data_IF_615061872012
#
_entry.id   IF_615061872012
#
_cell.length_a   1.000
_cell.length_b   1.000
_cell.length_c   1.000
_cell.angle_alpha   90.00
_cell.angle_beta   90.00
_cell.angle_gamma   90.00
#
_symmetry.space_group_name_H-M   'P 1'
#
loop_
_entity.id
_entity.type
_entity.pdbx_description
1 polymer ?
#
# COMPACT_ATOMS: atom_id res chain seq x y z
N UNK A 1 6.94 16.41 14.46
CA UNK A 1 5.96 16.35 13.14
C UNK A 1 5.03 14.43 12.94
N UNK A 2 4.05 14.44 12.97
CA UNK A 2 3.98 13.16 12.99
C UNK A 2 4.23 12.95 10.90
N UNK A 3 4.48 11.94 10.76
CA UNK A 3 4.71 11.64 9.34
C UNK A 3 3.52 11.35 8.78
N UNK A 4 3.13 11.67 7.45
CA UNK A 4 2.04 11.32 6.57
C UNK A 4 1.94 10.18 6.68
N UNK A 5 0.80 9.54 6.70
CA UNK A 5 0.52 8.24 6.43
C UNK A 5 0.51 7.43 5.02
N UNK A 6 0.77 8.12 4.48
CA UNK A 6 1.09 7.68 2.41
C UNK A 6 2.81 7.44 2.54
N UNK A 7 3.48 8.49 3.38
CA UNK A 7 4.98 7.64 4.12
C UNK A 7 5.34 6.96 4.16
N UNK A 8 4.65 6.86 5.74
CA UNK A 8 4.44 5.51 6.63
C UNK A 8 4.43 4.49 5.36
N UNK A 9 3.35 4.21 4.50
CA UNK A 9 2.68 3.09 3.62
C UNK A 9 4.29 3.08 2.88
N UNK A 10 4.89 3.86 2.01
CA UNK A 10 5.97 3.94 1.15
C UNK A 10 7.23 3.45 2.06
N UNK A 11 7.17 3.54 3.51
CA UNK A 11 8.46 3.20 3.96
C UNK A 11 8.33 1.69 4.14
N UNK A 12 7.13 1.25 4.10
CA UNK A 12 7.17 0.04 4.97
C UNK A 12 7.44 -0.90 3.71
N UNK A 13 6.63 -0.34 2.50
CA UNK A 13 6.78 -0.91 1.21
C UNK A 13 8.47 -1.19 1.22
N UNK A 14 9.52 -0.34 0.91
CA UNK A 14 10.70 0.36 0.70
C UNK A 14 11.39 -0.87 1.81
N UNK A 15 11.17 -1.38 3.00
CA UNK A 15 11.79 -2.01 4.27
C UNK A 15 11.07 -3.46 3.98
N UNK A 16 9.60 -3.97 3.26
CA UNK A 16 9.53 -5.42 2.75
C UNK A 16 10.11 -5.55 1.82
N UNK A 17 10.26 -4.50 0.91
CA UNK A 17 11.37 -5.14 -0.69
C UNK A 17 12.88 -5.04 -0.25
N UNK A 18 13.12 -5.03 1.15
CA UNK A 18 14.49 -5.11 1.03
C UNK A 18 15.53 -4.10 0.68
N UNK A 19 15.05 -3.04 0.19
CA UNK A 19 15.54 -2.04 -0.15
C UNK A 19 16.10 -0.65 0.97
N UNK A 20 17.31 -0.20 0.60
CA UNK A 20 17.79 0.80 1.03
C UNK A 20 17.61 2.21 0.74
N UNK A 21 17.64 3.09 1.55
CA UNK A 21 17.12 4.14 1.56
C UNK A 21 17.66 4.88 -0.70
N UNK A 22 19.03 4.63 -0.04
CA UNK A 22 19.92 4.67 -1.37
C UNK A 22 19.24 3.68 -2.81
N UNK A 23 18.95 2.94 -2.52
CA UNK A 23 18.80 2.01 -3.72
C UNK A 23 17.63 2.45 -4.11
N UNK A 24 16.57 2.78 -3.44
CA UNK A 24 15.33 2.66 -4.11
C UNK A 24 15.21 4.74 -4.55
N UNK A 25 16.01 5.69 -3.66
CA UNK A 25 16.06 6.55 -4.43
C UNK A 25 17.30 6.57 -5.38
N UNK A 26 18.01 5.70 -5.76
CA UNK A 26 18.61 6.18 -6.99
C UNK A 26 17.45 5.11 -8.26
N UNK A 27 16.93 4.02 -7.74
CA UNK A 27 16.25 3.17 -8.69
C UNK A 27 14.90 4.50 -8.60
N UNK A 28 14.35 5.51 -8.22
CA UNK A 28 13.03 6.19 -8.67
C UNK A 28 13.86 7.87 -9.27
N UNK A 29 15.06 7.52 -9.17
CA UNK A 29 15.38 8.31 -9.89
C UNK A 29 16.07 10.38 -9.23
N UNK A 30 15.96 10.19 -8.09
CA UNK A 30 15.77 10.95 -7.11
C UNK A 30 17.46 11.03 -6.11
N UNK A 31 17.78 11.94 -5.61
CA UNK A 31 19.12 12.15 -4.88
C UNK A 31 18.71 11.32 -3.29
N UNK A 32 19.25 10.91 -2.90
CA UNK A 32 19.51 10.42 -1.16
C UNK A 32 18.73 11.45 -0.33
N UNK A 33 19.48 12.18 -0.24
CA UNK A 33 19.14 13.58 0.29
C UNK A 33 17.53 14.10 0.14
N UNK A 34 17.02 14.13 -1.01
CA UNK A 34 15.68 14.35 -1.20
C UNK A 34 14.79 13.29 -0.62
N UNK A 35 15.05 12.00 -1.17
CA UNK A 35 14.45 10.68 -0.55
C UNK A 35 14.57 10.88 0.68
N UNK A 36 15.26 11.36 1.80
CA UNK A 36 15.32 11.26 3.19
C UNK A 36 14.51 12.40 3.97
N UNK A 37 14.81 13.27 3.33
CA UNK A 37 13.99 14.46 3.68
C UNK A 37 12.66 14.58 3.36
N UNK A 38 11.87 12.93 2.62
CA UNK A 38 11.01 12.61 2.44
C UNK A 38 10.42 12.00 3.03
N UNK A 39 11.11 10.82 3.58
CA UNK A 39 11.10 10.68 4.52
C UNK A 39 11.14 10.89 6.36
N UNK A 40 11.84 11.80 6.31
CA UNK A 40 11.33 12.17 7.82
C UNK A 40 10.26 13.37 8.21
N UNK A 41 9.76 13.46 6.89
CA UNK A 41 8.53 14.53 7.03
C UNK A 41 9.38 16.34 6.72
N UNK A 42 10.45 16.10 6.32
CA UNK A 42 10.83 17.59 6.15
C UNK A 42 10.79 18.21 4.79
N UNK A 43 10.15 17.23 3.95
CA UNK A 43 9.57 18.01 2.65
C UNK A 43 8.19 16.79 2.39
N UNK A 44 7.36 18.08 1.51
CA UNK A 44 6.44 17.28 0.97
C UNK A 44 6.97 16.25 -0.31
N UNK A 45 5.86 15.26 -0.38
CA UNK A 45 6.65 14.17 -1.46
C UNK A 45 5.60 15.14 -2.85
N UNK A 46 6.73 15.34 -3.89
CA UNK A 46 5.76 15.84 -5.00
C UNK A 46 4.88 14.57 -5.77
N UNK A 47 4.01 15.30 -6.60
CA UNK A 47 3.43 13.83 -7.47
C UNK A 47 4.08 12.91 -8.27
N UNK A 48 5.51 13.88 -8.97
CA UNK A 48 6.28 13.34 -10.13
C UNK A 48 7.10 12.12 -8.97
N UNK A 49 7.26 13.01 -7.69
CA UNK A 49 8.30 11.66 -6.60
C UNK A 49 7.41 10.31 -6.51
N UNK A 50 6.42 10.69 -5.94
CA UNK A 50 5.37 9.87 -5.49
C UNK A 50 5.23 8.73 -6.96
N UNK A 51 4.85 8.84 -8.16
CA UNK A 51 4.71 8.14 -9.29
C UNK A 51 5.75 7.39 -9.45
N UNK A 52 7.20 7.82 -9.12
CA UNK A 52 8.72 7.45 -9.33
C UNK A 52 8.59 6.20 -8.46
N UNK A 53 8.25 6.54 -7.30
CA UNK A 53 8.65 5.57 -5.94
C UNK A 53 7.72 4.35 -5.77
N UNK A 54 6.37 4.97 -6.03
CA UNK A 54 5.35 3.81 -6.61
C UNK A 54 5.61 2.76 -7.85
N UNK A 55 6.29 2.84 -8.87
CA UNK A 55 6.59 2.50 -10.05
C UNK A 55 8.10 1.55 -9.71
N UNK A 56 8.81 1.74 -9.00
CA UNK A 56 10.55 1.32 -8.28
C UNK A 56 9.96 0.01 -7.45
N UNK A 57 8.91 0.66 -6.69
CA UNK A 57 8.47 -0.48 -5.85
C UNK A 57 7.37 -1.39 -6.54
N UNK A 58 6.84 -1.27 -7.79
CA UNK A 58 5.93 -2.35 -8.39
C UNK A 58 4.77 -2.40 -7.93
N UNK A 59 3.83 -1.45 -7.08
CA UNK A 59 2.54 -1.07 -6.49
C UNK A 59 1.79 -0.11 -6.82
N UNK A 60 0.65 -0.36 -7.36
CA UNK A 60 -0.42 0.35 -7.34
C UNK A 60 -0.68 1.67 -6.37
N UNK A 61 -1.55 2.85 -7.24
CA UNK A 61 -2.03 3.58 -5.71
C UNK A 61 -3.27 2.94 -5.00
N UNK A 62 -3.93 1.92 -5.43
CA UNK A 62 -4.71 1.19 -4.33
C UNK A 62 -4.24 0.11 -3.53
N UNK A 63 -2.91 -0.41 -3.58
CA UNK A 63 -1.90 -1.24 -2.93
C UNK A 63 -1.62 -0.24 -1.17
N UNK A 64 -1.34 1.12 -2.36
CA UNK A 64 -0.59 2.32 -0.97
C UNK A 64 -1.81 2.61 -0.14
N UNK A 65 -3.41 2.87 -1.00
CA UNK A 65 -4.30 3.09 -0.15
C UNK A 65 -4.88 2.37 0.87
N UNK A 66 -4.41 1.32 0.62
CA UNK A 66 -5.01 -0.28 1.62
C UNK A 66 -3.82 -0.43 2.67
N UNK A 67 -2.57 0.33 2.68
CA UNK A 67 -1.51 0.27 3.54
C UNK A 67 -1.92 1.48 4.15
N UNK A 68 -2.54 2.40 3.92
CA UNK A 68 -3.07 3.53 4.83
C UNK A 68 -4.16 3.21 5.73
N UNK A 69 -4.99 2.41 4.97
CA UNK A 69 -6.25 2.27 5.90
C UNK A 69 -5.73 1.08 6.50
N UNK A 70 -4.83 0.32 6.97
CA UNK A 70 -4.15 -0.71 7.82
C UNK A 70 -4.85 -1.92 6.95
N UNK A 71 -5.15 -2.20 5.92
CA UNK A 71 -5.98 -3.34 5.11
C UNK A 71 -5.00 -4.33 4.22
N UNK A 72 -4.10 -3.90 4.54
CA UNK A 72 -2.85 -4.72 3.43
C UNK A 72 -2.24 -5.99 4.24
N UNK A 73 -2.59 -6.13 5.50
CA UNK A 73 -1.99 -7.15 6.61
C UNK A 73 -3.47 -7.94 6.33
N UNK A 74 -4.19 -8.16 5.86
CA UNK A 74 -5.70 -8.39 5.85
C UNK A 74 -5.03 -9.86 5.31
N UNK A 75 -5.44 -11.25 5.85
CA UNK A 75 -5.39 -12.54 5.60
C UNK A 75 -6.20 -13.26 4.61
N UNK A 76 -5.83 -14.28 4.36
CA UNK A 76 -7.68 -14.84 4.17
C UNK A 76 -8.31 -15.44 4.80
N UNK A 77 -7.52 -15.82 6.16
CA UNK A 77 -7.93 -16.22 7.10
C UNK A 77 -9.01 -15.07 8.06
N UNK A 78 -8.38 -13.55 8.08
CA UNK A 78 -9.52 -12.66 8.39
C UNK A 78 -10.62 -12.38 7.81
N UNK A 79 -10.82 -12.49 6.46
CA UNK A 79 -11.92 -12.53 6.16
C UNK A 79 -12.47 -13.47 6.18
N UNK A 80 -12.03 -14.82 6.09
CA UNK A 80 -13.05 -16.04 6.57
C UNK A 80 -13.71 -15.67 8.00
N UNK A 81 -12.99 -15.20 8.91
CA UNK A 81 -13.35 -15.39 10.12
C UNK A 81 -14.12 -14.28 10.55
N UNK A 82 -14.06 -12.59 9.84
CA UNK A 82 -14.98 -11.49 10.16
C UNK A 82 -16.61 -12.19 8.98
N UNK A 83 -16.39 -13.07 7.89
CA UNK A 83 -17.48 -13.49 7.11
C UNK A 83 -18.60 -14.42 8.15
N UNK A 84 -17.84 -14.58 9.36
CA UNK A 84 -19.29 -15.80 10.02
C UNK A 84 -19.89 -14.73 10.76
N UNK A 85 -19.47 -13.17 11.01
CA UNK A 85 -19.99 -12.01 11.30
C UNK A 85 -21.20 -11.73 11.19
N UNK A 86 -21.17 -11.68 9.65
CA UNK A 86 -22.37 -10.81 8.83
C UNK A 86 -22.96 -11.28 8.86
N UNK A 87 -24.64 -10.35 8.96
CA UNK A 87 -26.17 -10.49 8.47
C UNK A 87 -25.96 -11.50 7.60
N UNK A 88 -27.59 -12.56 6.92
CA UNK A 88 -27.53 -13.09 6.42
C UNK A 88 -27.84 -12.18 4.61
N UNK A 89 -27.93 -11.19 4.67
CA UNK A 89 -27.64 -9.93 3.69
C UNK A 89 -26.65 -9.90 3.31
N UNK A 90 -25.41 -9.07 4.27
CA UNK A 90 -24.04 -9.04 4.17
C UNK A 90 -23.38 -10.38 3.46
N UNK A 91 -23.53 -11.69 3.77
CA UNK A 91 -23.14 -12.98 3.02
C UNK A 91 -23.46 -13.16 1.60
N UNK A 92 -24.47 -13.03 1.85
CA UNK A 92 -24.88 -13.15 0.60
C UNK A 92 -24.54 -12.02 -0.41
N UNK A 93 -24.43 -10.89 -0.22
CA UNK A 93 -23.49 -10.20 -1.30
C UNK A 93 -22.15 -10.52 -1.35
N UNK A 94 -21.42 -11.08 -0.41
CA UNK A 94 -20.05 -11.49 -0.22
C UNK A 94 -19.98 -12.82 -1.22
N UNK A 95 -20.84 -13.87 -0.80
CA UNK A 95 -20.86 -14.77 -1.98
C UNK A 95 -21.28 -14.54 -3.34
N UNK A 96 -22.33 -13.85 -3.97
CA UNK A 96 -21.69 -12.90 -5.19
C UNK A 96 -20.98 -12.56 -5.42
N UNK A 97 -20.43 -11.36 -4.95
CA UNK A 97 -19.24 -10.78 -5.52
C UNK A 97 -17.95 -11.78 -5.82
N UNK A 98 -17.71 -12.89 -5.04
CA UNK A 98 -17.19 -13.89 -5.01
C UNK A 98 -17.23 -14.83 -6.52
N UNK A 99 -18.49 -15.52 -6.39
CA UNK A 99 -18.74 -15.84 -7.60
C UNK A 99 -18.84 -15.16 -9.12
N UNK A 100 -19.08 -13.60 -8.68
CA UNK A 100 -18.93 -12.68 -9.95
C UNK A 100 -17.27 -12.59 -10.39
N UNK A 101 -16.36 -12.86 -9.83
CA UNK A 101 -14.93 -12.74 -9.78
C UNK A 101 -14.31 -14.37 -10.39
N UNK A 102 -15.16 -15.20 -10.23
CA UNK A 102 -14.93 -16.34 -10.41
C UNK A 102 -15.29 -16.64 -11.98
N UNK A 103 -16.21 -16.07 -12.59
CA UNK A 103 -17.07 -16.21 -13.92
C UNK A 103 -15.79 -15.24 -14.91
N UNK A 104 -14.75 -14.41 -14.65
CA UNK A 104 -14.23 -13.47 -15.48
C UNK A 104 -13.15 -13.99 -15.54
N UNK A 105 -12.33 -15.37 -14.73
CA UNK A 105 -11.42 -16.42 -14.89
C UNK A 105 -12.05 -17.46 -15.45
#
# INVERSE_FOLDING_TARGET
MSQEPIIMALIERRKQANLSQEKLASSAGMSLKTYQRIERGEADIKMSQYRSITRTLKVTDLDVVLDIVGASQATAEDVAAVSRLLSSEERMLLIKLILSVKKQH
#
